data_IF_312960691954
#
_entry.id   IF_312960691954
#
_cell.length_a   1.000
_cell.length_b   1.000
_cell.length_c   1.000
_cell.angle_alpha   90.00
_cell.angle_beta   90.00
_cell.angle_gamma   90.00
#
_symmetry.space_group_name_H-M   'P 1'
#
loop_
_entity.id
_entity.type
_entity.pdbx_description
1 polymer ?
#
# COMPACT_ATOMS: atom_id res chain seq x y z
N UNK A 1 -30.24 -14.14 -27.47
CA UNK A 1 -29.16 -14.32 -26.16
C UNK A 1 -27.47 -13.67 -26.51
N UNK A 2 -26.97 -12.83 -26.10
CA UNK A 2 -25.47 -12.32 -26.66
C UNK A 2 -24.34 -13.27 -26.09
N UNK A 3 -23.99 -13.68 -26.48
CA UNK A 3 -22.77 -14.69 -26.08
C UNK A 3 -21.69 -13.44 -25.40
N UNK A 4 -21.66 -13.64 -23.86
CA UNK A 4 -20.60 -13.39 -23.50
C UNK A 4 -19.56 -14.28 -23.68
N UNK A 5 -18.47 -13.17 -24.38
CA UNK A 5 -17.10 -13.86 -24.94
C UNK A 5 -16.30 -14.07 -22.91
N UNK A 6 -16.14 -14.96 -22.88
CA UNK A 6 -15.37 -15.42 -21.93
C UNK A 6 -13.94 -14.52 -22.12
N UNK A 7 -13.73 -13.78 -21.21
CA UNK A 7 -12.52 -12.85 -21.28
C UNK A 7 -11.39 -13.61 -20.53
N UNK A 8 -10.78 -14.54 -21.21
CA UNK A 8 -9.22 -15.64 -20.79
C UNK A 8 -8.62 -14.43 -20.31
N UNK A 9 -8.36 -13.67 -19.17
CA UNK A 9 -7.59 -13.17 -18.62
C UNK A 9 -6.58 -13.99 -18.45
N UNK A 10 -5.76 -14.65 -19.00
CA UNK A 10 -4.34 -15.60 -18.43
C UNK A 10 -3.01 -14.37 -18.88
N UNK A 11 -3.61 -13.18 -17.27
CA UNK A 11 -2.27 -12.69 -17.38
C UNK A 11 -1.68 -13.92 -15.96
N UNK A 12 -0.46 -14.42 -16.93
CA UNK A 12 0.26 -15.22 -15.83
C UNK A 12 0.51 -14.64 -14.35
N UNK A 13 -0.20 -14.77 -13.46
CA UNK A 13 0.09 -13.82 -12.25
C UNK A 13 1.38 -14.12 -11.17
N UNK A 14 2.52 -13.52 -12.13
CA UNK A 14 4.19 -13.43 -11.85
C UNK A 14 4.30 -13.11 -10.78
N UNK A 15 3.27 -12.07 -10.08
CA UNK A 15 3.80 -11.60 -8.80
C UNK A 15 2.97 -11.90 -7.72
N UNK A 16 4.73 -12.96 -7.62
CA UNK A 16 4.89 -13.35 -5.78
C UNK A 16 4.70 -12.42 -4.83
N UNK A 17 3.43 -12.32 -3.98
CA UNK A 17 3.55 -11.69 -2.86
C UNK A 17 4.44 -11.68 -1.83
N UNK A 18 5.23 -10.86 -1.38
CA UNK A 18 6.28 -11.14 -0.25
C UNK A 18 6.73 -10.33 0.69
N UNK A 19 6.27 -9.95 2.15
CA UNK A 19 6.75 -9.86 2.97
C UNK A 19 8.07 -8.75 2.72
N UNK A 20 8.95 -9.27 2.69
CA UNK A 20 10.65 -8.50 2.22
C UNK A 20 10.11 -7.49 1.15
N UNK A 21 9.66 -8.08 -0.03
CA UNK A 21 9.29 -6.99 -1.12
C UNK A 21 9.03 -5.74 -1.00
N UNK A 22 7.35 -5.92 -0.06
CA UNK A 22 6.58 -5.24 0.33
C UNK A 22 7.37 -4.33 1.34
N UNK A 23 8.05 -4.80 2.48
CA UNK A 23 9.06 -3.43 2.89
C UNK A 23 10.04 -3.20 2.47
N UNK A 24 10.28 -3.38 1.26
CA UNK A 24 11.47 -2.93 0.29
C UNK A 24 10.95 -1.67 -0.28
N UNK A 25 9.82 -1.68 -0.81
CA UNK A 25 8.91 -0.64 -1.39
C UNK A 25 8.35 0.32 -0.26
N UNK A 26 8.03 -0.04 0.91
CA UNK A 26 7.91 0.60 2.30
C UNK A 26 9.53 1.90 2.25
N UNK A 27 10.28 0.83 1.98
CA UNK A 27 11.27 1.77 2.55
C UNK A 27 12.01 2.64 1.30
N UNK A 28 11.79 2.17 0.25
CA UNK A 28 11.80 3.10 -1.11
C UNK A 28 10.89 4.27 -1.20
N UNK A 29 9.55 3.81 -0.41
CA UNK A 29 8.71 5.09 -0.40
C UNK A 29 9.39 6.06 0.74
N UNK A 30 9.84 5.49 1.55
CA UNK A 30 11.08 6.68 2.56
C UNK A 30 9.92 7.09 3.67
N UNK A 31 8.97 8.21 3.29
CA UNK A 31 8.84 9.02 4.52
C UNK A 31 7.06 8.41 5.41
N UNK A 32 6.81 6.77 4.83
CA UNK A 32 5.48 6.30 5.22
C UNK A 32 5.61 5.58 6.57
N UNK A 33 6.73 5.16 7.23
CA UNK A 33 7.20 4.86 8.36
C UNK A 33 6.88 6.17 9.66
N UNK A 34 7.56 6.75 9.08
CA UNK A 34 7.64 8.11 10.13
C UNK A 34 5.90 8.34 10.56
N UNK A 35 5.11 8.78 9.43
CA UNK A 35 4.21 8.85 9.87
C UNK A 35 2.62 7.81 10.08
N UNK A 36 2.78 6.84 9.60
CA UNK A 36 1.97 5.54 9.93
C UNK A 36 3.00 4.21 11.04
N UNK A 37 2.62 4.89 12.04
CA UNK A 37 3.27 3.45 13.30
C UNK A 37 2.88 1.83 13.06
N UNK A 38 3.80 1.66 13.28
CA UNK A 38 3.38 -0.25 12.99
C UNK A 38 1.81 -0.55 14.40
N UNK A 39 2.66 -0.14 15.89
CA UNK A 39 2.12 -0.37 16.48
C UNK A 39 1.78 0.76 17.06
N UNK A 40 0.50 0.89 18.41
CA UNK A 40 0.00 1.43 18.70
C UNK A 40 0.38 2.63 20.19
N UNK A 41 0.82 4.32 19.88
CA UNK A 41 0.79 4.81 20.49
C UNK A 41 2.41 5.19 21.40
N UNK A 42 2.73 6.42 20.83
CA UNK A 42 2.46 7.76 20.78
C UNK A 42 1.55 8.16 18.97
N UNK A 43 0.67 8.33 18.75
CA UNK A 43 0.79 8.42 17.32
C UNK A 43 1.57 9.86 16.43
N UNK A 44 1.83 9.69 15.29
CA UNK A 44 2.30 11.00 14.51
C UNK A 44 1.72 12.04 14.89
N UNK A 45 0.28 11.86 14.65
CA UNK A 45 -1.32 13.00 14.98
C UNK A 45 -2.18 12.27 14.92
N UNK A 46 -3.37 12.95 15.04
CA UNK A 46 -4.74 12.28 15.53
C UNK A 46 -5.29 11.77 14.38
N UNK A 47 -4.77 12.70 13.27
CA UNK A 47 -6.10 11.83 11.97
C UNK A 47 -4.96 11.23 10.97
N UNK A 48 -3.89 10.61 11.03
CA UNK A 48 -3.15 9.81 10.22
C UNK A 48 -2.82 8.22 10.99
N UNK A 49 -3.78 7.85 10.01
CA UNK A 49 -3.94 6.21 10.64
C UNK A 49 -2.80 5.49 10.98
N UNK A 50 -2.76 4.41 11.56
CA UNK A 50 -1.37 3.50 12.10
C UNK A 50 -1.49 2.32 10.67
N UNK A 51 -0.70 1.70 10.78
CA UNK A 51 -0.43 0.81 9.66
C UNK A 51 -2.00 -0.37 9.93
N UNK A 52 -1.59 -0.88 11.26
CA UNK A 52 -3.01 -1.51 11.91
C UNK A 52 -4.03 -0.85 11.28
N UNK A 53 -4.39 0.53 10.90
CA UNK A 53 -5.89 1.13 11.03
C UNK A 53 -6.16 0.74 9.08
N UNK A 54 -4.57 1.14 8.52
CA UNK A 54 -4.70 1.28 7.06
C UNK A 54 -4.78 -0.56 6.52
N UNK A 55 -4.60 -1.21 7.86
CA UNK A 55 -4.66 -2.78 7.32
C UNK A 55 -6.12 -3.23 6.92
N UNK A 56 -7.21 -2.60 8.07
CA UNK A 56 -8.75 -2.89 8.05
C UNK A 56 -9.13 -2.41 7.41
N UNK A 57 -8.49 -1.87 5.79
CA UNK A 57 -9.52 -1.07 4.81
C UNK A 57 -9.50 -2.83 3.87
N UNK A 58 -10.38 -2.63 3.40
CA UNK A 58 -10.41 -3.53 1.69
C UNK A 58 -9.37 -2.78 1.26
N UNK A 59 -8.66 -4.22 0.20
CA UNK A 59 -7.72 -3.80 -0.37
C UNK A 59 -7.80 -3.15 -1.82
N UNK A 60 -8.84 -2.61 -2.14
CA UNK A 60 -9.56 -1.97 -3.12
C UNK A 60 -9.53 -0.17 -2.72
N UNK A 61 -9.94 0.13 -1.54
CA UNK A 61 -10.42 1.11 -0.43
C UNK A 61 -8.24 1.66 -0.06
N UNK A 62 -7.70 0.73 0.45
CA UNK A 62 -6.20 1.51 0.89
C UNK A 62 -5.42 1.29 -0.58
N UNK A 63 -5.50 0.47 -1.79
CA UNK A 63 -4.97 1.01 -3.02
C UNK A 63 -5.04 2.31 -3.16
N UNK A 64 -6.58 2.18 -3.57
CA UNK A 64 -7.01 4.08 -3.34
C UNK A 64 -6.32 5.34 -2.68
N UNK A 65 -6.55 4.95 -1.55
CA UNK A 65 -6.03 5.50 -0.72
C UNK A 65 -4.64 5.68 -0.71
N UNK A 66 -3.80 5.21 -0.97
CA UNK A 66 -2.18 5.45 -1.75
C UNK A 66 -1.84 5.65 -2.69
N UNK A 67 -2.80 5.42 -3.72
CA UNK A 67 -2.31 5.34 -4.97
C UNK A 67 -3.47 7.02 -5.60
N UNK A 68 -4.12 7.31 -5.48
CA UNK A 68 -4.96 8.46 -5.78
C UNK A 68 -5.32 9.08 -4.73
N UNK A 69 -5.67 9.15 -3.71
CA UNK A 69 -6.34 10.04 -2.48
C UNK A 69 -4.67 10.47 -2.12
N UNK A 70 -4.05 9.97 -1.76
CA UNK A 70 -2.34 11.00 -0.65
C UNK A 70 -2.09 11.31 -1.89
N UNK A 71 -1.70 10.59 -3.44
CA UNK A 71 -1.12 10.97 -4.70
C UNK A 71 -1.12 12.30 -4.99
N UNK A 72 -2.88 12.27 -5.36
CA UNK A 72 -2.91 13.70 -5.85
C UNK A 72 -3.51 14.64 -4.57
N UNK A 73 -3.55 14.48 -3.57
CA UNK A 73 -3.78 15.08 -2.14
C UNK A 73 -2.32 15.45 -1.82
N UNK A 74 -1.82 14.91 -0.23
CA UNK A 74 -0.65 15.33 0.70
C UNK A 74 0.35 15.00 0.10
N UNK A 75 0.47 13.62 -0.91
CA UNK A 75 2.11 13.86 -1.53
C UNK A 75 2.51 14.62 -2.69
N UNK A 76 1.83 15.14 -3.08
CA UNK A 76 2.00 16.07 -3.98
C UNK A 76 1.61 17.81 -3.58
N UNK A 77 1.53 17.86 -2.64
CA UNK A 77 1.18 19.22 -2.00
C UNK A 77 2.77 19.32 -1.23
N UNK A 78 3.05 17.98 0.05
CA UNK A 78 3.87 18.41 0.81
C UNK A 78 5.20 17.19 0.75
N UNK A 79 4.91 16.16 -0.02
CA UNK A 79 5.96 15.27 -0.05
C UNK A 79 6.23 14.81 -1.83
N UNK A 80 6.84 15.87 -2.61
CA UNK A 80 6.91 15.79 -4.06
C UNK A 80 7.68 14.76 -4.70
N UNK A 81 8.69 14.53 -3.82
CA UNK A 81 9.39 13.13 -4.17
C UNK A 81 8.78 12.11 -3.72
N UNK A 82 8.17 11.80 -2.91
CA UNK A 82 7.37 10.58 -3.01
C UNK A 82 6.38 10.16 -3.90
N UNK A 83 5.90 11.40 -4.51
CA UNK A 83 4.80 11.13 -6.01
C UNK A 83 5.69 10.46 -6.82
N UNK A 84 7.00 10.92 -7.30
CA UNK A 84 7.46 10.31 -8.23
C UNK A 84 8.22 8.80 -7.94
N UNK A 85 8.42 8.75 -7.08
CA UNK A 85 8.47 7.31 -5.81
C UNK A 85 7.40 6.53 -6.48
N UNK A 86 6.69 6.95 -5.99
CA UNK A 86 4.57 5.93 -5.69
C UNK A 86 4.80 5.79 -7.72
N UNK A 87 5.02 7.13 -8.88
CA UNK A 87 4.60 6.59 -10.25
C UNK A 87 6.03 5.63 -10.44
N UNK A 88 7.02 5.22 -9.78
CA UNK A 88 8.26 4.64 -10.45
C UNK A 88 7.83 2.83 -10.03
N UNK A 89 6.68 2.90 -9.43
CA UNK A 89 6.30 1.47 -8.94
C UNK A 89 5.60 0.98 -10.02
N UNK A 90 5.73 -0.31 -10.13
CA UNK A 90 5.37 -1.09 -11.10
C UNK A 90 3.89 -2.19 -10.58
N UNK A 91 3.11 -2.76 -11.09
CA UNK A 91 1.81 -2.96 -10.81
C UNK A 91 2.39 -4.44 -9.30
N UNK A 92 3.41 -5.15 -9.44
CA UNK A 92 3.92 -5.89 -8.23
C UNK A 92 4.34 -5.12 -7.80
N UNK A 93 4.95 -4.22 -7.39
CA UNK A 93 5.42 -3.38 -6.49
C UNK A 93 4.29 -2.80 -5.47
N UNK A 94 3.17 -2.36 -6.07
CA UNK A 94 2.35 -1.57 -5.71
C UNK A 94 1.50 -2.93 -4.84
N UNK A 95 1.17 -4.17 -5.81
CA UNK A 95 0.92 -5.42 -4.60
C UNK A 95 1.37 -5.88 -3.49
N UNK A 96 2.65 -5.67 -3.58
CA UNK A 96 3.38 -6.50 -2.42
C UNK A 96 3.44 -5.44 -1.62
N UNK A 97 3.31 -3.68 -1.58
CA UNK A 97 3.28 -2.88 -0.39
C UNK A 97 1.64 -2.73 0.25
N UNK A 98 0.44 -3.20 -1.02
CA UNK A 98 -0.55 -3.41 -0.10
C UNK A 98 -0.26 -4.75 0.55
N UNK A 99 0.09 -5.83 0.52
CA UNK A 99 -0.03 -7.08 1.04
C UNK A 99 1.39 -6.76 2.24
N UNK A 100 2.16 -6.15 2.49
CA UNK A 100 2.86 -5.55 3.70
C UNK A 100 1.86 -5.14 4.46
N UNK A 101 1.36 -3.89 4.13
CA UNK A 101 0.54 -3.12 5.22
C UNK A 101 -0.75 -3.96 5.68
N UNK A 102 -1.07 -4.83 4.82
CA UNK A 102 -2.33 -5.96 4.90
C UNK A 102 -1.84 -7.06 6.21
N UNK A 103 -0.54 -7.57 6.15
CA UNK A 103 0.34 -7.95 6.95
C UNK A 103 0.14 -7.54 8.53
N UNK A 104 0.23 -6.03 8.75
CA UNK A 104 0.20 -5.52 10.16
C UNK A 104 -1.07 -5.52 10.88
N UNK A 105 -2.18 -6.18 9.99
CA UNK A 105 -3.33 -6.31 10.72
C UNK A 105 -4.03 -7.70 11.05
N UNK A 106 -2.46 -8.46 10.41
CA UNK A 106 -3.08 -10.18 10.61
C UNK A 106 -2.11 -10.98 12.06
N UNK A 107 -1.23 -9.95 12.31
CA UNK A 107 -0.01 -10.32 13.43
C UNK A 107 0.37 -9.12 14.44
N UNK A 108 -0.10 -8.74 15.83
CA UNK A 108 0.44 -8.65 16.79
C UNK A 108 1.45 -9.71 17.04
N UNK A 109 2.83 -9.55 17.28
CA UNK A 109 3.82 -10.44 17.30
C UNK A 109 4.72 -10.84 16.73
N UNK A 110 5.32 -10.16 16.29
CA UNK A 110 7.00 -10.96 15.52
C UNK A 110 7.68 -10.01 15.73
N UNK A 111 8.70 -10.02 16.98
CA UNK A 111 10.52 -9.83 17.23
C UNK A 111 10.54 -8.46 17.39
#
# INVERSE_FOLDING_TARGET
MKHIKDVTYTKNDICRLDLSKGEAVILKLGECRYCHLINDVPRFKKNIPIFKELAALDSLKLSNFIFVGKHNGMYKKVFPQVVKRIDSLDDCQKRNLIHFIKDAGRNQVVH
#
